data_IF_559325200431
#
_entry.id   IF_559325200431
#
_cell.length_a   1.000
_cell.length_b   1.000
_cell.length_c   1.000
_cell.angle_alpha   90.00
_cell.angle_beta   90.00
_cell.angle_gamma   90.00
#
_symmetry.space_group_name_H-M   'P 1'
#
loop_
_entity.id
_entity.type
_entity.pdbx_description
1 polymer ?
#
# COMPACT_ATOMS: atom_id res chain seq x y z
N UNK A 1 46.79 -22.25 -6.22
CA UNK A 1 45.40 -21.79 -7.67
C UNK A 1 44.22 -21.33 -7.03
N UNK A 2 43.99 -20.27 -6.67
CA UNK A 2 42.90 -19.51 -6.29
C UNK A 2 41.31 -20.24 -6.99
N UNK A 3 40.15 -20.03 -6.43
CA UNK A 3 38.96 -20.07 -6.97
C UNK A 3 38.04 -19.70 -5.64
N UNK A 4 37.32 -18.82 -5.45
CA UNK A 4 36.41 -18.12 -4.47
C UNK A 4 35.57 -17.45 -5.42
N UNK A 5 34.19 -17.92 -5.54
CA UNK A 5 33.21 -17.30 -6.31
C UNK A 5 31.70 -17.99 -5.90
N UNK A 6 30.50 -17.44 -5.42
CA UNK A 6 30.36 -16.34 -5.09
C UNK A 6 29.19 -16.12 -4.03
N UNK A 7 28.91 -15.31 -3.44
CA UNK A 7 27.84 -15.94 -1.77
C UNK A 7 27.18 -14.25 -2.43
N UNK A 8 25.88 -14.98 -2.57
CA UNK A 8 24.72 -13.31 -2.77
C UNK A 8 24.11 -13.62 -1.74
N UNK A 9 24.86 -12.46 -0.83
CA UNK A 9 24.48 -11.43 0.25
C UNK A 9 22.94 -10.30 -0.08
N UNK A 10 21.93 -11.03 0.56
CA UNK A 10 20.40 -10.07 0.39
C UNK A 10 20.92 -8.97 1.74
N UNK A 11 21.44 -7.95 0.42
CA UNK A 11 21.47 -6.31 0.65
C UNK A 11 20.48 -5.76 0.09
N UNK A 12 19.65 -4.74 -0.30
CA UNK A 12 18.94 -3.65 0.92
C UNK A 12 17.58 -3.73 -0.33
N UNK A 13 16.89 -3.06 0.66
CA UNK A 13 15.49 -2.27 0.50
C UNK A 13 15.63 -1.15 1.13
N UNK A 14 16.22 -0.10 0.53
CA UNK A 14 16.63 1.00 1.47
C UNK A 14 15.07 1.72 2.01
N UNK A 15 15.54 2.40 3.31
CA UNK A 15 14.85 3.63 4.05
C UNK A 15 14.98 4.75 3.46
N UNK A 16 13.52 5.09 2.88
CA UNK A 16 13.42 6.79 2.29
C UNK A 16 12.96 7.29 3.83
N UNK A 17 13.71 7.98 4.52
CA UNK A 17 13.60 9.23 5.68
C UNK A 17 13.96 10.41 4.99
N UNK A 18 13.36 11.27 4.54
CA UNK A 18 13.81 12.78 4.36
C UNK A 18 12.23 13.25 5.09
N UNK A 19 12.70 13.75 6.49
CA UNK A 19 13.19 15.17 6.92
C UNK A 19 12.40 16.39 6.27
N UNK A 20 11.57 16.68 7.43
CA UNK A 20 11.47 18.44 8.03
C UNK A 20 11.17 18.33 9.64
N UNK A 21 12.21 18.48 9.54
CA UNK A 21 12.59 19.00 11.26
C UNK A 21 13.00 20.82 11.47
N UNK A 22 12.38 21.07 12.47
CA UNK A 22 13.49 22.53 13.45
C UNK A 22 12.64 24.03 12.44
N UNK A 23 11.74 24.20 13.13
CA UNK A 23 12.30 26.14 13.53
C UNK A 23 11.37 26.49 14.77
N UNK A 24 11.17 25.79 15.91
CA UNK A 24 10.74 26.23 16.98
C UNK A 24 11.81 26.74 18.15
N UNK A 25 12.34 27.50 17.78
CA UNK A 25 13.41 28.18 18.89
C UNK A 25 13.49 29.81 18.89
N UNK A 26 12.54 30.07 20.03
CA UNK A 26 12.42 31.75 20.26
C UNK A 26 13.48 32.59 20.90
N UNK A 27 14.30 33.05 20.38
CA UNK A 27 15.45 34.33 21.51
C UNK A 27 13.65 35.60 20.98
N UNK A 28 13.91 35.83 22.22
CA UNK A 28 13.27 36.89 22.97
C UNK A 28 14.79 37.94 23.37
N UNK A 29 14.79 38.73 22.20
CA UNK A 29 15.23 39.61 22.05
C UNK A 29 14.19 41.09 22.53
N UNK A 30 14.92 41.42 23.52
CA UNK A 30 13.95 42.71 23.72
C UNK A 30 14.81 44.19 23.41
N UNK A 31 14.65 44.76 22.07
CA UNK A 31 15.04 46.26 21.84
C UNK A 31 14.16 46.61 21.40
N UNK A 32 13.99 48.47 22.28
CA UNK A 32 12.89 49.19 21.87
C UNK A 32 13.64 50.17 20.85
N UNK A 33 12.77 50.70 20.75
CA UNK A 33 12.19 52.39 19.73
C UNK A 33 12.60 51.95 17.52
N UNK A 34 12.20 52.57 17.41
CA UNK A 34 11.24 53.69 17.41
C UNK A 34 9.60 53.27 16.15
N UNK A 35 8.64 54.20 16.79
CA UNK A 35 7.45 53.94 16.19
C UNK A 35 7.16 54.48 14.76
N UNK A 36 7.52 53.52 13.85
CA UNK A 36 7.37 54.01 12.20
C UNK A 36 5.77 53.39 12.13
N UNK A 37 4.93 54.53 11.08
CA UNK A 37 3.19 54.30 11.43
C UNK A 37 3.45 53.21 9.98
N UNK A 38 3.25 51.84 10.49
CA UNK A 38 3.17 51.29 9.36
C UNK A 38 1.44 51.00 8.74
N UNK A 39 1.16 50.78 7.39
CA UNK A 39 0.23 50.96 6.92
C UNK A 39 -0.61 49.60 7.38
N UNK A 40 -1.87 49.91 7.81
CA UNK A 40 -2.80 48.94 8.44
C UNK A 40 -3.56 48.50 7.25
N UNK A 41 -3.48 46.88 6.43
CA UNK A 41 -3.97 46.46 5.57
C UNK A 41 -3.49 45.51 4.97
N UNK A 42 -2.03 45.04 5.10
CA UNK A 42 -1.64 43.84 3.57
C UNK A 42 -1.44 42.87 4.65
N UNK A 43 -1.48 42.45 5.57
CA UNK A 43 -1.35 41.28 6.33
C UNK A 43 -1.98 39.88 5.96
N UNK A 44 -3.26 40.37 6.64
CA UNK A 44 -4.43 39.48 6.24
C UNK A 44 -4.82 38.65 5.16
N UNK A 45 -4.30 39.30 3.66
CA UNK A 45 -4.57 38.94 2.45
C UNK A 45 -3.11 38.15 2.03
N UNK A 46 -2.39 38.49 2.67
CA UNK A 46 -0.94 37.69 2.23
C UNK A 46 -1.12 36.57 3.06
N UNK A 47 -1.28 36.23 3.98
CA UNK A 47 -1.75 34.76 4.85
C UNK A 47 -2.32 34.41 4.16
N UNK A 48 -3.63 34.58 4.03
CA UNK A 48 -4.84 33.84 3.44
C UNK A 48 -4.22 32.95 1.77
N UNK A 49 -3.40 34.15 0.76
CA UNK A 49 -3.20 34.00 -0.30
C UNK A 49 -1.88 32.49 -0.01
N UNK A 50 -1.16 32.79 0.84
CA UNK A 50 -0.02 31.45 1.62
C UNK A 50 -0.82 30.38 1.91
N UNK A 51 -1.56 30.65 2.87
CA UNK A 51 -2.44 29.62 3.69
C UNK A 51 -2.77 28.84 2.17
N UNK A 52 -3.44 29.65 1.57
CA UNK A 52 -4.41 28.87 -0.06
C UNK A 52 -3.58 27.96 -0.68
N UNK A 53 -2.31 28.67 -1.17
CA UNK A 53 -1.17 27.98 -1.76
C UNK A 53 -0.81 26.88 -1.45
N UNK A 54 -0.07 26.61 0.24
CA UNK A 54 0.14 25.68 0.65
C UNK A 54 -0.77 24.66 1.05
N UNK A 55 -1.93 24.65 0.83
CA UNK A 55 -3.31 23.66 0.44
C UNK A 55 -2.95 23.18 -0.59
N UNK A 56 -3.22 24.10 -1.65
CA UNK A 56 -3.31 23.30 -3.45
C UNK A 56 -2.13 22.69 -3.19
N UNK A 57 -0.90 22.75 -2.64
CA UNK A 57 0.26 22.28 -2.93
C UNK A 57 -0.07 20.84 -2.35
N UNK A 58 -0.60 20.86 -0.98
CA UNK A 58 -0.81 19.64 -0.41
C UNK A 58 -1.55 18.83 -1.00
N UNK A 59 -2.88 19.24 -1.65
CA UNK A 59 -3.64 18.27 -2.32
C UNK A 59 -2.74 17.92 -3.97
N UNK A 60 -1.87 18.73 -4.67
CA UNK A 60 -1.33 18.22 -6.02
C UNK A 60 -0.21 16.90 -5.14
N UNK A 61 0.73 17.19 -3.70
CA UNK A 61 1.30 15.88 -3.46
C UNK A 61 0.53 14.61 -3.07
N UNK A 62 -0.91 14.88 -2.62
CA UNK A 62 -1.55 13.80 -2.52
C UNK A 62 -2.03 13.22 -3.52
N UNK A 63 -2.52 13.76 -4.44
CA UNK A 63 -2.63 13.18 -5.82
C UNK A 63 -1.92 12.08 -6.66
N UNK A 64 -0.45 12.64 -6.26
CA UNK A 64 0.62 12.23 -7.24
C UNK A 64 0.96 11.05 -6.22
N UNK A 65 0.98 11.17 -4.67
CA UNK A 65 1.20 9.84 -3.95
C UNK A 65 -0.02 8.61 -4.25
N UNK A 66 -1.32 8.98 -4.24
CA UNK A 66 -2.33 8.77 -4.79
C UNK A 66 -2.86 7.96 -6.08
N UNK A 67 -1.91 8.26 -7.12
CA UNK A 67 -2.02 8.29 -8.41
C UNK A 67 -0.50 6.93 -8.33
N UNK A 68 0.71 7.36 -7.77
CA UNK A 68 1.58 6.05 -7.88
C UNK A 68 1.38 5.08 -7.20
N UNK A 69 -0.01 5.07 -5.59
CA UNK A 69 0.02 4.33 -4.85
C UNK A 69 -1.04 3.03 -5.81
N UNK A 70 -2.49 3.55 -6.39
CA UNK A 70 -3.38 3.02 -7.30
C UNK A 70 -2.43 2.10 -8.32
N UNK A 71 -1.71 2.46 -9.20
CA UNK A 71 -0.82 1.69 -9.77
C UNK A 71 -0.41 0.63 -9.67
N UNK A 72 0.30 0.40 -8.38
CA UNK A 72 1.10 -0.38 -7.37
C UNK A 72 -0.23 -1.26 -6.96
N UNK A 73 -0.80 -0.96 -6.58
CA UNK A 73 -2.27 -2.01 -5.99
C UNK A 73 -2.87 -2.42 -6.91
N UNK A 74 -2.94 -1.79 -7.95
CA UNK A 74 -3.83 -2.26 -9.67
C UNK A 74 -2.99 -3.39 -9.89
N UNK A 75 -1.37 -3.10 -9.88
CA UNK A 75 -0.22 -4.41 -10.30
C UNK A 75 -0.40 -5.37 -9.40
N UNK A 76 -0.42 -5.19 -7.99
CA UNK A 76 -0.37 -6.26 -7.59
C UNK A 76 -1.84 -7.24 -7.09
N UNK A 77 -3.13 -6.36 -7.40
CA UNK A 77 -4.35 -6.73 -7.17
C UNK A 77 -4.34 -8.12 -9.04
N UNK A 78 -4.28 -7.39 -10.23
CA UNK A 78 -4.12 -7.92 -11.52
C UNK A 78 -3.07 -9.03 -11.36
N UNK A 79 -2.07 -9.05 -10.36
CA UNK A 79 -1.03 -10.31 -10.52
C UNK A 79 -1.56 -11.29 -9.78
N UNK A 80 -2.22 -11.29 -8.53
CA UNK A 80 -2.91 -12.21 -8.19
C UNK A 80 -4.30 -12.62 -8.86
N UNK A 81 -4.95 -12.28 -9.33
CA UNK A 81 -6.00 -12.68 -9.93
C UNK A 81 -5.38 -13.60 -10.63
N UNK A 82 -4.78 -13.21 -12.01
CA UNK A 82 -4.18 -14.02 -12.75
C UNK A 82 -3.62 -14.93 -12.21
N UNK A 83 -3.08 -15.47 -10.97
CA UNK A 83 -2.81 -16.24 -10.70
C UNK A 83 -3.64 -16.95 -9.43
N UNK A 84 -4.83 -16.89 -9.54
CA UNK A 84 -6.36 -17.04 -9.39
C UNK A 84 -6.31 -18.08 -10.67
N UNK A 85 -6.72 -17.83 -11.27
CA UNK A 85 -7.01 -18.15 -13.04
C UNK A 85 -6.34 -19.30 -13.29
N UNK A 86 -5.19 -19.36 -13.18
CA UNK A 86 -3.78 -19.94 -13.17
C UNK A 86 -3.73 -21.04 -12.27
N UNK A 87 -4.16 -21.33 -11.15
CA UNK A 87 -4.75 -22.09 -10.17
C UNK A 87 -6.01 -22.55 -10.22
N UNK A 88 -7.19 -22.11 -10.94
CA UNK A 88 -8.40 -22.98 -10.77
C UNK A 88 -7.88 -23.88 -12.26
N UNK A 89 -7.55 -23.76 -13.37
CA UNK A 89 -7.03 -24.02 -14.28
C UNK A 89 -6.17 -25.67 -13.84
N UNK A 90 -5.25 -25.34 -13.18
CA UNK A 90 -4.41 -26.41 -12.70
C UNK A 90 -5.43 -27.54 -11.85
N UNK A 91 -6.42 -26.88 -11.23
CA UNK A 91 -7.45 -27.85 -10.14
C UNK A 91 -8.18 -28.58 -11.00
N UNK A 92 -8.92 -27.71 -12.21
CA UNK A 92 -9.64 -28.43 -12.96
C UNK A 92 -8.91 -29.92 -14.03
N UNK A 93 -7.42 -29.56 -14.24
CA UNK A 93 -6.78 -30.42 -14.78
C UNK A 93 -6.89 -31.66 -13.48
N UNK A 94 -6.58 -31.41 -12.53
CA UNK A 94 -6.29 -32.44 -11.65
C UNK A 94 -7.64 -33.27 -11.45
N UNK A 95 -8.50 -32.66 -10.78
CA UNK A 95 -9.83 -32.94 -10.53
C UNK A 95 -10.55 -34.06 -11.68
N UNK A 96 -10.41 -33.67 -13.10
CA UNK A 96 -10.33 -34.24 -14.62
C UNK A 96 -9.55 -35.61 -14.51
N UNK A 97 -8.51 -35.82 -13.52
CA UNK A 97 -7.95 -37.23 -12.92
C UNK A 97 -8.67 -37.93 -11.84
N UNK A 98 -9.57 -37.18 -11.71
CA UNK A 98 -10.25 -38.05 -10.31
C UNK A 98 -9.64 -38.23 -9.26
N UNK A 99 -9.15 -36.79 -8.84
CA UNK A 99 -8.53 -36.35 -7.55
C UNK A 99 -9.42 -35.05 -6.87
N UNK A 100 -9.64 -35.20 -5.56
CA UNK A 100 -10.35 -33.97 -4.72
C UNK A 100 -9.37 -32.74 -4.60
N UNK A 101 -10.40 -31.65 -5.31
CA UNK A 101 -9.47 -30.74 -5.30
C UNK A 101 -10.11 -29.38 -4.17
N UNK A 102 -11.36 -29.62 -3.63
CA UNK A 102 -12.44 -29.07 -2.80
C UNK A 102 -11.04 -27.95 -2.17
N UNK A 103 -10.76 -28.26 -1.07
CA UNK A 103 -9.91 -27.51 -0.30
C UNK A 103 -9.05 -26.61 -1.28
N UNK A 104 -8.19 -26.65 -2.11
CA UNK A 104 -7.39 -26.09 -3.00
C UNK A 104 -8.71 -24.80 -3.60
N UNK A 105 -9.53 -25.07 -4.09
CA UNK A 105 -10.89 -24.48 -4.32
C UNK A 105 -11.33 -23.38 -3.61
N UNK A 106 -11.88 -23.53 -2.28
CA UNK A 106 -11.88 -23.07 -1.34
C UNK A 106 -10.74 -21.49 -0.88
N UNK A 107 -9.49 -22.35 -0.80
CA UNK A 107 -8.22 -21.36 -0.89
C UNK A 107 -8.51 -19.97 -1.72
N UNK A 108 -8.70 -20.39 -2.86
CA UNK A 108 -8.57 -19.82 -4.26
C UNK A 108 -9.68 -18.48 -3.90
N UNK A 109 -10.72 -19.47 -3.59
CA UNK A 109 -12.09 -18.06 -3.10
C UNK A 109 -11.70 -17.32 -2.01
N UNK A 110 -10.96 -17.71 -0.82
CA UNK A 110 -10.92 -17.00 0.26
C UNK A 110 -9.49 -15.85 -0.42
N UNK A 111 -8.85 -16.54 -1.49
CA UNK A 111 -8.10 -14.91 -1.93
C UNK A 111 -8.91 -14.28 -2.87
N UNK A 112 -9.76 -14.99 -3.40
CA UNK A 112 -10.99 -13.70 -4.19
C UNK A 112 -11.64 -12.61 -3.36
N UNK A 113 -11.95 -13.12 -1.90
CA UNK A 113 -12.71 -12.43 -0.88
C UNK A 113 -11.66 -11.49 -0.81
N UNK A 114 -10.38 -11.80 -0.18
CA UNK A 114 -9.78 -10.88 0.17
C UNK A 114 -9.09 -9.96 -0.91
N UNK A 115 -8.37 -10.02 -1.67
CA UNK A 115 -8.51 -9.24 -2.98
C UNK A 115 -9.63 -8.02 -2.50
N UNK A 116 -11.05 -8.77 -2.75
CA UNK A 116 -12.19 -7.78 -2.77
C UNK A 116 -12.44 -6.78 -1.68
N UNK A 117 -11.82 -6.71 -0.52
CA UNK A 117 -12.06 -6.52 0.59
C UNK A 117 -10.66 -5.46 0.37
N UNK A 118 -9.90 -6.16 -0.05
CA UNK A 118 -8.50 -4.93 -0.13
C UNK A 118 -9.11 -3.96 -1.10
N UNK A 119 -9.60 -4.22 -1.90
CA UNK A 119 -10.12 -2.82 -3.22
C UNK A 119 -11.16 -1.80 -2.73
N UNK A 120 -11.70 -2.02 -2.11
CA UNK A 120 -12.85 -1.56 -0.89
C UNK A 120 -12.66 -0.91 0.22
N UNK A 121 -10.91 -1.34 0.84
CA UNK A 121 -10.56 -0.65 1.65
C UNK A 121 -9.33 0.36 1.35
N UNK A 122 -9.06 -0.04 0.34
CA UNK A 122 -8.12 1.06 -0.92
C UNK A 122 -8.45 2.12 -1.18
N UNK A 123 -9.56 1.94 -2.01
CA UNK A 123 -11.24 3.04 -2.31
C UNK A 123 -11.30 3.99 -1.43
N UNK A 124 -11.87 3.20 0.24
CA UNK A 124 -12.08 4.28 1.39
C UNK A 124 -10.83 4.73 1.66
N UNK A 125 -10.07 4.44 1.48
CA UNK A 125 -8.12 5.16 2.08
C UNK A 125 -7.78 5.93 1.08
N UNK A 126 -8.19 5.99 0.16
CA UNK A 126 -7.45 7.01 -0.47
C UNK A 126 -9.04 8.93 -0.73
N UNK A 127 -9.79 8.22 -0.62
CA UNK A 127 -10.89 9.11 -0.14
C UNK A 127 -10.46 9.49 1.37
N UNK A 128 -10.26 9.13 1.86
CA UNK A 128 -9.96 9.96 3.49
C UNK A 128 -8.78 10.75 3.14
N UNK A 129 -7.67 10.21 2.40
CA UNK A 129 -6.07 10.64 1.90
C UNK A 129 -6.40 12.23 1.22
N UNK A 130 -7.44 12.02 0.40
CA UNK A 130 -8.13 13.19 -0.21
C UNK A 130 -8.75 14.59 0.57
N UNK A 131 -9.25 13.86 1.43
CA UNK A 131 -10.04 14.58 2.60
C UNK A 131 -9.16 15.66 3.42
N UNK A 132 -7.72 14.71 3.25
CA UNK A 132 -6.87 15.60 4.41
C UNK A 132 -6.29 16.83 4.49
N UNK A 133 -6.13 17.67 3.53
CA UNK A 133 -5.98 18.82 3.20
C UNK A 133 -7.45 20.01 3.89
N UNK A 134 -8.33 19.84 3.81
CA UNK A 134 -9.92 20.26 4.30
C UNK A 134 -10.37 19.52 5.86
N UNK A 135 -9.61 18.70 6.15
CA UNK A 135 -10.26 18.41 7.46
C UNK A 135 -9.59 19.31 8.84
N UNK A 136 -10.79 19.22 9.87
CA UNK A 136 -10.06 20.29 10.96
C UNK A 136 -8.90 19.66 11.25
N UNK A 137 -8.95 18.68 11.58
CA UNK A 137 -7.80 17.95 12.39
C UNK A 137 -7.26 16.80 11.44
N UNK A 138 -6.26 17.47 10.04
CA UNK A 138 -5.35 17.38 9.66
C UNK A 138 -4.27 15.72 9.91
N UNK A 139 -3.76 16.24 10.40
CA UNK A 139 -3.04 15.37 11.81
C UNK A 139 -4.18 14.02 12.10
N UNK A 140 -4.78 13.88 12.39
CA UNK A 140 -5.89 12.83 12.74
C UNK A 140 -6.37 12.10 11.52
N UNK A 141 -6.77 12.99 10.43
CA UNK A 141 -7.54 12.26 8.95
C UNK A 141 -6.11 11.79 8.17
N UNK A 142 -4.82 12.32 8.22
CA UNK A 142 -3.90 11.63 7.65
C UNK A 142 -3.63 10.11 8.43
N UNK A 143 -3.75 10.21 9.54
CA UNK A 143 -2.84 8.69 10.54
C UNK A 143 -4.25 7.44 10.35
N UNK A 144 -5.00 8.36 10.18
CA UNK A 144 -7.00 7.61 9.76
C UNK A 144 -6.38 6.52 8.18
N UNK A 145 -5.94 7.75 7.20
CA UNK A 145 -6.16 6.99 6.05
C UNK A 145 -4.55 6.52 5.53
N UNK A 146 -4.02 6.19 6.36
CA UNK A 146 -2.25 5.99 6.45
C UNK A 146 -3.04 4.43 6.97
N UNK A 147 -3.44 4.36 8.26
CA UNK A 147 -4.23 2.84 8.60
C UNK A 147 -4.86 2.06 7.79
N UNK A 148 -5.89 2.71 7.32
CA UNK A 148 -6.75 1.82 6.40
C UNK A 148 -5.84 1.91 5.09
N UNK A 149 -4.80 2.55 4.62
CA UNK A 149 -4.26 2.18 3.13
C UNK A 149 -3.00 0.35 3.89
N UNK A 150 -2.73 0.52 4.97
CA UNK A 150 -1.72 -0.56 5.98
C UNK A 150 -2.95 -1.59 6.04
N UNK A 151 -4.15 -1.84 6.07
CA UNK A 151 -5.08 -2.55 6.13
C UNK A 151 -5.43 -3.02 5.06
N UNK A 152 -5.61 -2.41 3.65
CA UNK A 152 -5.85 -2.90 2.65
C UNK A 152 -4.06 -3.88 1.81
N UNK A 153 -2.52 -3.43 2.03
CA UNK A 153 -1.81 -3.89 2.04
C UNK A 153 -1.95 -5.37 2.93
N UNK A 154 -2.66 -5.46 4.20
CA UNK A 154 -2.52 -6.70 4.60
C UNK A 154 -3.22 -7.61 3.92
N UNK A 155 -4.27 -7.32 3.70
CA UNK A 155 -5.22 -7.90 2.54
C UNK A 155 -4.57 -8.18 1.38
N UNK A 156 -4.05 -7.81 0.89
CA UNK A 156 -3.36 -8.41 -0.47
C UNK A 156 -1.98 -9.50 -0.02
N UNK A 157 -1.57 -9.43 1.07
CA UNK A 157 -0.84 -10.33 1.62
C UNK A 157 -1.44 -11.52 1.93
N UNK A 158 -2.30 -11.54 3.09
CA UNK A 158 -3.07 -12.68 3.35
C UNK A 158 -3.86 -13.19 1.90
N UNK A 159 -3.95 -12.76 0.87
CA UNK A 159 -4.55 -13.07 -0.66
C UNK A 159 -3.37 -13.59 -0.82
N UNK A 160 -1.90 -13.46 -1.05
CA UNK A 160 -1.21 -13.84 -1.45
C UNK A 160 -0.44 -15.22 -0.87
N UNK A 161 -0.94 -15.28 0.40
CA UNK A 161 -0.37 -16.42 1.27
C UNK A 161 -1.78 -17.45 1.23
N UNK A 162 -2.68 -17.44 0.84
CA UNK A 162 -4.09 -18.24 0.60
C UNK A 162 -3.43 -18.82 -0.89
N UNK A 163 -3.28 -18.13 -1.98
CA UNK A 163 -2.96 -18.78 -3.17
C UNK A 163 -1.44 -19.63 -3.21
N UNK A 164 -0.29 -19.18 -2.18
CA UNK A 164 0.74 -20.12 -2.18
C UNK A 164 0.32 -21.57 -1.19
N UNK A 165 -0.59 -21.35 -0.35
CA UNK A 165 -1.21 -22.71 0.18
C UNK A 165 -1.86 -23.59 -0.66
N UNK A 166 -2.86 -22.74 -1.54
CA UNK A 166 -3.33 -23.12 -2.90
C UNK A 166 -2.70 -24.49 -3.90
N UNK A 167 -1.50 -23.26 -3.78
CA UNK A 167 -0.78 -24.19 -4.91
C UNK A 167 0.33 -25.21 -3.99
N UNK A 168 0.71 -25.26 -2.63
CA UNK A 168 1.51 -26.48 -2.34
C UNK A 168 0.25 -27.85 -1.96
N UNK A 169 -0.92 -27.30 -1.51
CA UNK A 169 -1.97 -28.68 -1.49
C UNK A 169 -2.06 -29.08 -2.78
N UNK A 170 -2.42 -28.23 -4.23
CA UNK A 170 -2.74 -28.73 -5.68
C UNK A 170 -1.03 -29.41 -5.59
N UNK A 171 -0.36 -29.17 -5.53
CA UNK A 171 1.20 -30.27 -6.14
C UNK A 171 1.11 -31.48 -4.92
N UNK A 172 0.55 -31.04 -3.42
CA UNK A 172 0.05 -32.72 -3.32
C UNK A 172 -0.35 -33.52 -3.26
N UNK A 173 -1.88 -33.34 -4.00
CA UNK A 173 -2.56 -33.92 -4.70
C UNK A 173 -1.96 -34.67 -5.94
N UNK A 174 -1.48 -33.76 -6.88
CA UNK A 174 -0.92 -33.88 -8.01
C UNK A 174 0.37 -34.77 -7.96
N UNK A 175 1.09 -34.67 -6.67
CA UNK A 175 2.25 -36.21 -6.74
C UNK A 175 1.18 -37.36 -6.13
N UNK A 176 0.54 -36.85 -5.03
CA UNK A 176 -0.31 -38.36 -4.68
C UNK A 176 -0.72 -39.34 -5.84
N UNK A 177 -1.64 -38.53 -6.92
CA UNK A 177 -1.86 -39.03 -7.98
C UNK A 177 -0.86 -39.95 -9.19
N UNK A 178 0.11 -39.24 -8.94
CA UNK A 178 1.36 -39.93 -9.63
C UNK A 178 1.77 -41.23 -9.19
N UNK A 179 2.31 -41.28 -7.55
CA UNK A 179 2.20 -42.20 -7.26
C UNK A 179 1.78 -43.44 -7.14
N UNK A 180 -0.01 -43.05 -7.14
CA UNK A 180 -0.93 -44.32 -7.02
C UNK A 180 -1.34 -44.72 -8.55
N UNK A 181 -0.47 -43.89 -9.16
CA UNK A 181 -0.75 -44.64 -10.98
C UNK A 181 0.37 -45.49 -11.24
N UNK A 182 1.73 -45.39 -10.17
CA UNK A 182 2.65 -46.44 -10.19
C UNK A 182 2.13 -47.90 -10.00
N UNK A 183 1.45 -48.26 -8.99
CA UNK A 183 0.97 -49.86 -8.78
C UNK A 183 0.52 -50.22 -9.24
#
# INVERSE_FOLDING_TARGET
MRRMSGIFSRRTIAAIAVAAAVALAVPAIAVALPRTMRPAGSSSTTAQANQATVTENLRNRIENVLRAREARFRAASALLAKRQERLEVLASKVESLGADVSAVRAKIEESRQLLEQAREREQVAAQTMRGVPDAENRRAAFWQARSQMREATQLIKQSRVALREAARELRQIALALKEGSEE
#
